data_IF_837876160873
#
_entry.id   IF_837876160873
#
_cell.length_a   1.000
_cell.length_b   1.000
_cell.length_c   1.000
_cell.angle_alpha   90.00
_cell.angle_beta   90.00
_cell.angle_gamma   90.00
#
_symmetry.space_group_name_H-M   'P 1'
#
loop_
_entity.id
_entity.type
_entity.pdbx_description
1 polymer ?
#
# COMPACT_ATOMS: atom_id res chain seq x y z
N UNK A 1 -29.13 -3.19 1.53
CA UNK A 1 -29.12 -4.40 1.99
C UNK A 1 -28.79 -4.99 2.85
N UNK A 2 -28.53 -5.41 4.10
CA UNK A 2 -28.19 -6.03 4.88
C UNK A 2 -26.79 -6.85 5.00
N UNK A 3 -25.68 -6.31 5.45
CA UNK A 3 -24.61 -7.34 5.13
C UNK A 3 -24.90 -8.36 6.49
N UNK A 4 -25.88 -9.04 6.17
CA UNK A 4 -25.56 -10.37 7.21
C UNK A 4 -24.06 -10.93 7.10
N UNK A 5 -23.90 -11.34 8.27
CA UNK A 5 -22.17 -12.25 8.88
C UNK A 5 -21.97 -12.94 7.28
N UNK A 6 -23.32 -14.11 6.71
CA UNK A 6 -23.26 -15.25 6.15
C UNK A 6 -23.19 -13.83 4.66
N UNK A 7 -23.50 -13.18 4.24
CA UNK A 7 -23.10 -12.57 3.07
C UNK A 7 -21.39 -11.74 2.66
N UNK A 8 -21.19 -11.03 4.21
CA UNK A 8 -19.84 -10.88 4.37
C UNK A 8 -18.43 -12.03 4.02
N UNK A 9 -19.02 -13.00 4.55
CA UNK A 9 -18.28 -14.53 4.29
C UNK A 9 -18.06 -14.66 2.82
N UNK A 10 -19.24 -15.10 2.44
CA UNK A 10 -19.07 -15.23 0.49
C UNK A 10 -18.61 -14.18 -0.06
N UNK A 11 -18.43 -12.76 0.33
CA UNK A 11 -17.78 -11.74 0.00
C UNK A 11 -16.69 -12.10 -0.05
N UNK A 12 -16.08 -12.33 1.13
CA UNK A 12 -14.41 -12.96 2.08
C UNK A 12 -14.00 -13.74 0.63
N UNK A 13 -14.34 -14.95 0.85
CA UNK A 13 -13.94 -16.15 -0.33
C UNK A 13 -14.00 -15.30 -1.83
N UNK A 14 -14.83 -14.76 -1.82
CA UNK A 14 -14.57 -14.57 -3.46
C UNK A 14 -13.34 -13.65 -3.82
N UNK A 15 -13.31 -12.52 -2.56
CA UNK A 15 -11.70 -12.03 -2.71
C UNK A 15 -10.77 -12.06 -2.42
N UNK A 16 -11.15 -13.46 -1.76
CA UNK A 16 -9.57 -14.69 -1.64
C UNK A 16 -9.41 -15.22 -2.44
N UNK A 17 -10.21 -15.70 -3.59
CA UNK A 17 -9.84 -16.20 -4.93
C UNK A 17 -9.44 -15.09 -5.83
N UNK A 18 -9.70 -13.90 -5.56
CA UNK A 18 -9.13 -13.13 -6.86
C UNK A 18 -7.78 -12.28 -5.95
N UNK A 19 -7.97 -12.70 -5.00
CA UNK A 19 -6.06 -12.86 -4.57
C UNK A 19 -5.57 -13.53 -5.02
N UNK A 20 -6.05 -14.96 -4.84
CA UNK A 20 -4.98 -16.13 -5.41
C UNK A 20 -4.51 -15.98 -6.91
N UNK A 21 -5.30 -15.87 -7.71
CA UNK A 21 -5.62 -15.48 -8.98
C UNK A 21 -4.33 -14.35 -9.50
N UNK A 22 -4.46 -13.36 -8.94
CA UNK A 22 -3.56 -11.96 -8.44
C UNK A 22 -2.05 -12.78 -8.34
N UNK A 23 -2.26 -13.49 -7.06
CA UNK A 23 -0.38 -14.13 -6.43
C UNK A 23 -0.31 -15.27 -7.70
N UNK A 24 -1.04 -16.13 -8.54
CA UNK A 24 -0.48 -17.01 -9.22
C UNK A 24 0.08 -16.23 -10.79
N UNK A 25 -0.36 -15.15 -11.08
CA UNK A 25 -0.30 -14.54 -12.18
C UNK A 25 1.26 -13.47 -11.61
N UNK A 26 1.55 -13.27 -10.46
CA UNK A 26 2.25 -12.00 -10.23
C UNK A 26 3.57 -12.75 -10.51
N UNK A 27 4.83 -12.07 -10.37
CA UNK A 27 6.48 -12.21 -10.41
C UNK A 27 6.50 -13.06 -9.31
N UNK A 28 5.89 -12.61 -8.05
CA UNK A 28 6.71 -13.83 -6.84
C UNK A 28 5.68 -15.54 -6.54
N UNK A 29 5.32 -15.51 -7.96
CA UNK A 29 4.92 -17.09 -8.11
C UNK A 29 6.36 -17.72 -8.77
N UNK A 30 7.58 -17.66 -8.19
CA UNK A 30 8.68 -18.20 -8.38
C UNK A 30 8.97 -19.89 -8.56
N UNK A 31 8.40 -20.00 -7.69
CA UNK A 31 8.42 -22.04 -8.01
C UNK A 31 7.64 -22.13 -9.02
N UNK A 32 7.41 -22.92 -10.06
CA UNK A 32 7.20 -23.70 -11.00
C UNK A 32 5.55 -23.46 -11.20
N UNK A 33 4.35 -22.58 -11.56
CA UNK A 33 3.12 -22.73 -12.05
C UNK A 33 2.48 -23.70 -11.25
N UNK A 34 1.97 -24.29 -10.06
CA UNK A 34 1.41 -25.46 -9.88
C UNK A 34 0.08 -26.01 -10.35
N UNK A 35 0.02 -24.65 -11.66
CA UNK A 35 -0.82 -25.43 -13.21
C UNK A 35 0.03 -26.01 -13.95
N UNK A 36 1.14 -26.76 -13.95
CA UNK A 36 1.82 -27.38 -14.69
C UNK A 36 1.95 -26.96 -15.98
N UNK A 37 1.95 -25.52 -16.00
CA UNK A 37 2.31 -24.73 -17.49
C UNK A 37 3.73 -24.28 -18.29
N UNK A 38 4.09 -24.24 -19.09
CA UNK A 38 5.20 -23.65 -19.57
C UNK A 38 5.47 -22.54 -19.02
N UNK A 39 6.69 -22.05 -18.86
CA UNK A 39 6.87 -20.71 -18.16
C UNK A 39 6.65 -19.89 -19.71
N UNK A 40 6.39 -20.33 -20.57
CA UNK A 40 5.64 -19.40 -22.18
C UNK A 40 4.66 -19.39 -21.37
N UNK A 41 3.81 -20.09 -21.22
CA UNK A 41 2.57 -20.68 -21.50
C UNK A 41 2.04 -19.35 -20.11
N UNK A 42 2.33 -19.24 -19.08
CA UNK A 42 2.19 -18.70 -18.04
C UNK A 42 2.48 -16.94 -18.02
N UNK A 43 3.52 -16.88 -18.71
CA UNK A 43 4.03 -15.50 -19.23
C UNK A 43 2.89 -14.49 -19.88
N UNK A 44 2.80 -15.63 -20.96
CA UNK A 44 1.39 -14.85 -22.23
C UNK A 44 0.10 -14.67 -21.31
N UNK A 45 -0.08 -15.82 -20.10
CA UNK A 45 -1.38 -15.52 -19.41
C UNK A 45 -1.43 -14.26 -18.33
N UNK A 46 -0.05 -14.36 -17.83
CA UNK A 46 0.55 -13.29 -17.22
C UNK A 46 0.07 -11.72 -18.20
N UNK A 47 0.65 -11.69 -18.81
CA UNK A 47 0.45 -10.31 -19.67
C UNK A 47 -0.71 -10.24 -19.94
N UNK A 48 -1.40 -11.03 -20.54
CA UNK A 48 -2.77 -11.25 -20.76
C UNK A 48 -3.47 -10.72 -19.26
N UNK A 49 -3.37 -11.30 -18.54
CA UNK A 49 -3.90 -10.49 -17.27
C UNK A 49 -3.91 -8.89 -16.50
N UNK A 50 -2.58 -9.08 -16.92
CA UNK A 50 -2.15 -7.21 -16.65
C UNK A 50 -2.88 -6.32 -17.52
N UNK A 51 -3.11 -6.86 -19.05
CA UNK A 51 -3.87 -5.84 -19.55
C UNK A 51 -5.39 -5.65 -19.57
N UNK A 52 -6.11 -7.32 -19.17
CA UNK A 52 -7.44 -7.13 -19.77
C UNK A 52 -8.06 -7.19 -17.95
N UNK A 53 -7.13 -7.81 -16.94
CA UNK A 53 -7.97 -8.29 -15.32
C UNK A 53 -7.72 -6.86 -14.36
N UNK A 54 -6.40 -6.87 -14.33
CA UNK A 54 -5.59 -6.51 -13.05
C UNK A 54 -6.34 -5.08 -12.53
N UNK A 55 -6.51 -4.22 -13.73
CA UNK A 55 -7.45 -3.03 -13.23
C UNK A 55 -8.62 -2.95 -12.72
N UNK A 56 -9.58 -3.83 -13.42
CA UNK A 56 -10.62 -4.20 -13.26
C UNK A 56 -10.58 -5.09 -11.52
N UNK A 57 -9.92 -5.91 -11.60
CA UNK A 57 -9.83 -6.42 -10.02
C UNK A 57 -9.57 -5.23 -8.96
N UNK A 58 -8.59 -4.32 -8.97
CA UNK A 58 -8.22 -3.09 -8.64
C UNK A 58 -9.70 -2.45 -8.13
N UNK A 59 -10.25 -2.03 -9.28
CA UNK A 59 -10.91 -0.79 -9.08
C UNK A 59 -12.66 -1.53 -8.37
N UNK A 60 -12.71 -2.72 -8.98
CA UNK A 60 -13.99 -3.57 -8.02
C UNK A 60 -13.40 -3.51 -6.60
N UNK A 61 -12.33 -3.97 -6.38
CA UNK A 61 -11.83 -3.77 -4.89
C UNK A 61 -11.96 -2.65 -4.11
N UNK A 62 -11.31 -1.68 -4.81
CA UNK A 62 -11.72 0.03 -4.56
C UNK A 62 -13.43 0.47 -4.16
N UNK A 63 -13.99 0.07 -5.14
CA UNK A 63 -15.32 -0.08 -5.04
C UNK A 63 -16.32 -1.09 -3.66
N UNK A 64 -15.76 -2.31 -3.60
CA UNK A 64 -15.95 -3.20 -2.40
C UNK A 64 -15.63 -2.67 -0.78
N UNK A 65 -14.80 -2.01 -1.04
CA UNK A 65 -13.75 -1.36 0.15
C UNK A 65 -14.92 0.09 0.66
N UNK A 66 -15.03 1.08 -0.32
CA UNK A 66 -16.08 1.78 -0.33
C UNK A 66 -17.51 1.68 0.31
N UNK A 67 -18.02 0.18 -0.53
CA UNK A 67 -19.70 0.02 -0.13
C UNK A 67 -19.29 -0.30 1.51
N UNK A 68 -18.49 -1.25 1.86
CA UNK A 68 -17.89 -1.27 2.96
C UNK A 68 -18.28 -0.34 4.05
N UNK A 69 -17.25 0.49 3.73
CA UNK A 69 -17.19 1.94 4.89
C UNK A 69 -18.57 2.73 4.96
N UNK A 70 -19.13 3.09 3.47
CA UNK A 70 -20.19 3.56 3.71
C UNK A 70 -21.73 2.82 3.97
N UNK A 71 -21.77 1.49 3.96
CA UNK A 71 -22.56 0.90 4.48
C UNK A 71 -22.28 0.40 5.99
N UNK A 72 -21.23 1.13 6.26
CA UNK A 72 -21.10 0.88 8.08
C UNK A 72 -21.11 -0.75 8.43
N UNK A 73 -20.40 -1.25 7.28
CA UNK A 73 -20.41 -3.06 7.74
C UNK A 73 -19.45 -3.34 8.56
N UNK A 74 -18.91 -2.34 9.68
CA UNK A 74 -17.48 -2.72 10.83
C UNK A 74 -18.91 -2.60 11.95
N UNK A 75 -19.82 -1.10 11.93
CA UNK A 75 -20.32 -1.23 12.79
C UNK A 75 -21.92 -2.44 12.93
N UNK A 76 -22.12 -3.19 12.03
CA UNK A 76 -23.09 -3.93 11.78
C UNK A 76 -22.20 -5.82 12.25
N UNK A 77 -21.26 -5.87 11.81
CA UNK A 77 -20.78 -6.96 12.11
C UNK A 77 -19.20 -6.70 12.44
N UNK A 78 -18.35 -6.11 13.56
CA UNK A 78 -17.24 -5.76 13.81
C UNK A 78 -16.27 -6.87 12.85
N UNK A 79 -16.50 -8.35 13.36
CA UNK A 79 -15.34 -9.43 13.45
C UNK A 79 -15.37 -9.81 11.71
N UNK A 80 -16.89 -10.19 11.11
CA UNK A 80 -16.64 -10.53 9.52
C UNK A 80 -16.38 -9.16 8.61
N UNK A 81 -16.75 -7.94 9.16
CA UNK A 81 -16.47 -6.99 8.34
C UNK A 81 -14.94 -6.26 8.51
N UNK A 82 -14.17 -6.80 9.58
CA UNK A 82 -13.03 -6.28 9.70
C UNK A 82 -11.93 -7.13 9.10
N UNK A 83 -12.40 -8.42 8.60
CA UNK A 83 -12.19 -10.28 7.92
C UNK A 83 -12.09 -9.79 6.16
N UNK A 84 -13.30 -9.03 6.01
CA UNK A 84 -13.61 -8.74 4.94
C UNK A 84 -12.77 -7.85 4.54
N UNK A 85 -12.77 -6.64 4.97
CA UNK A 85 -11.73 -5.65 4.50
C UNK A 85 -10.29 -5.51 4.38
N UNK A 86 -9.67 -6.45 5.61
CA UNK A 86 -8.47 -7.20 5.45
C UNK A 86 -8.34 -8.05 4.66
N UNK A 87 -9.06 -8.97 4.04
CA UNK A 87 -8.88 -9.68 2.36
C UNK A 87 -8.79 -8.99 1.27
N UNK A 88 -9.77 -7.69 1.11
CA UNK A 88 -9.64 -6.44 0.20
C UNK A 88 -8.65 -5.40 0.49
N UNK A 89 -8.02 -5.26 1.20
CA UNK A 89 -6.84 -4.65 1.58
C UNK A 89 -5.33 -5.71 1.15
N UNK A 90 -5.63 -7.02 1.03
CA UNK A 90 -4.66 -7.48 1.04
C UNK A 90 -4.92 -8.31 -0.97
N UNK A 91 -6.03 -8.35 -1.23
CA UNK A 91 -6.02 -8.19 -2.69
C UNK A 91 -5.49 -7.12 -3.19
N UNK A 92 -5.68 -5.49 -2.74
CA UNK A 92 -5.15 -4.44 -3.43
C UNK A 92 -3.62 -4.52 -3.60
N UNK A 93 -3.21 -4.75 -2.22
CA UNK A 93 -1.98 -4.67 -1.87
C UNK A 93 -1.00 -5.83 -3.25
N UNK A 94 -1.36 -7.04 -3.02
CA UNK A 94 -1.35 -7.42 -4.62
C UNK A 94 -0.79 -6.79 -5.64
N UNK A 95 -2.58 -6.46 -6.04
CA UNK A 95 -2.65 -5.92 -7.28
C UNK A 95 -1.42 -4.67 -7.30
N UNK A 96 -1.41 -3.60 -6.17
CA UNK A 96 -0.33 -2.35 -5.93
C UNK A 96 0.80 -3.28 -6.20
N UNK A 97 1.82 -4.31 -5.80
CA UNK A 97 2.80 -4.90 -6.07
C UNK A 97 3.16 -5.41 -7.08
N UNK A 98 2.05 -5.42 -8.40
CA UNK A 98 2.44 -6.24 -9.68
C UNK A 98 3.97 -5.61 -10.05
N UNK A 99 4.88 -6.24 -10.70
CA UNK A 99 5.19 -5.96 -11.82
C UNK A 99 5.19 -6.02 -13.00
N UNK A 100 5.50 -4.41 -13.26
CA UNK A 100 4.87 -4.21 -14.65
C UNK A 100 6.27 -4.31 -15.65
N UNK A 101 7.33 -4.69 -15.33
CA UNK A 101 8.52 -5.12 -16.15
C UNK A 101 8.36 -6.13 -17.23
N UNK A 102 8.33 -6.18 -18.17
CA UNK A 102 8.79 -7.59 -19.16
C UNK A 102 9.87 -8.36 -18.43
N UNK A 103 9.23 -9.61 -18.54
CA UNK A 103 10.19 -10.59 -17.64
C UNK A 103 11.29 -11.19 -18.77
N UNK A 104 12.45 -10.35 -18.56
CA UNK A 104 13.91 -10.67 -19.70
C UNK A 104 13.80 -12.52 -19.54
N UNK A 105 14.34 -12.86 -20.31
CA UNK A 105 14.78 -14.31 -19.74
C UNK A 105 16.50 -14.28 -19.18
N UNK A 106 17.03 -13.40 -19.38
CA UNK A 106 18.40 -13.79 -18.79
C UNK A 106 18.34 -13.17 -17.18
N UNK A 107 17.08 -12.07 -17.18
CA UNK A 107 16.76 -12.25 -15.49
C UNK A 107 15.64 -13.24 -14.64
N UNK A 108 15.44 -14.28 -15.34
CA UNK A 108 14.75 -15.34 -15.32
C UNK A 108 15.76 -16.50 -14.39
N UNK A 109 17.21 -16.13 -14.62
CA UNK A 109 18.17 -17.12 -13.81
C UNK A 109 18.78 -16.39 -12.75
N UNK A 110 18.34 -14.84 -12.51
CA UNK A 110 19.23 -14.21 -11.61
C UNK A 110 17.95 -13.74 -10.39
N UNK A 111 16.86 -13.94 -10.10
CA UNK A 111 16.24 -13.77 -9.68
C UNK A 111 15.83 -13.69 -7.73
N UNK A 112 17.26 -13.50 -7.42
CA UNK A 112 17.34 -13.57 -5.66
C UNK A 112 17.50 -12.26 -5.20
N UNK A 113 17.55 -11.15 -6.33
CA UNK A 113 17.34 -9.93 -5.88
C UNK A 113 15.64 -9.61 -5.43
N UNK A 114 15.14 -9.27 -4.62
CA UNK A 114 14.42 -8.72 -4.06
C UNK A 114 14.63 -7.24 -4.38
N UNK A 115 14.17 -6.92 -5.65
CA UNK A 115 14.07 -5.32 -5.66
C UNK A 115 12.61 -4.94 -5.93
N UNK A 116 12.63 -4.11 -4.65
CA UNK A 116 12.13 -2.85 -4.76
C UNK A 116 11.07 -2.39 -5.98
N UNK A 117 9.97 -3.53 -6.02
CA UNK A 117 9.14 -2.73 -7.21
C UNK A 117 8.67 -1.80 -7.15
N UNK A 118 9.35 -0.74 -7.67
CA UNK A 118 8.29 0.50 -8.24
C UNK A 118 7.13 0.20 -8.64
N UNK A 119 6.03 0.85 -8.36
CA UNK A 119 4.65 0.94 -9.05
C UNK A 119 4.51 1.81 -9.92
N UNK A 120 4.34 0.83 -11.38
CA UNK A 120 4.72 1.23 -12.61
C UNK A 120 3.66 1.30 -13.75
N UNK A 121 2.47 2.01 -12.88
CA UNK A 121 1.10 1.23 -13.99
C UNK A 121 0.82 1.87 -15.22
N UNK A 122 0.30 1.75 -15.97
CA UNK A 122 -0.59 2.35 -17.30
C UNK A 122 -1.18 3.60 -16.87
N UNK A 123 -1.09 3.95 -17.86
CA UNK A 123 -1.68 5.97 -17.91
C UNK A 123 -3.62 6.04 -17.06
N UNK A 124 -3.84 5.02 -17.83
CA UNK A 124 -5.46 4.41 -17.58
C UNK A 124 -5.79 4.39 -16.07
N UNK A 125 -4.61 4.26 -15.17
CA UNK A 125 -5.03 3.88 -13.77
C UNK A 125 -5.16 5.22 -13.04
N UNK A 126 -4.72 6.42 -14.04
CA UNK A 126 -4.36 7.86 -12.99
C UNK A 126 -5.93 8.23 -12.65
N UNK A 127 -6.63 8.10 -12.57
CA UNK A 127 -8.17 8.45 -12.14
C UNK A 127 -8.73 7.63 -10.64
N UNK A 128 -8.10 6.57 -10.84
CA UNK A 128 -8.18 5.60 -9.87
C UNK A 128 -6.95 6.14 -8.85
N UNK A 129 -6.21 5.94 -8.68
CA UNK A 129 -5.18 6.10 -7.78
C UNK A 129 -4.84 7.90 -7.40
N UNK A 130 -4.90 8.69 -8.55
CA UNK A 130 -4.68 9.89 -8.06
C UNK A 130 -5.64 10.99 -7.85
N UNK A 131 -6.30 10.21 -7.53
CA UNK A 131 -8.24 11.28 -7.01
C UNK A 131 -7.66 11.50 -5.64
N UNK A 132 -7.97 12.87 -5.13
CA UNK A 132 -8.43 13.31 -4.00
C UNK A 132 -9.11 12.34 -2.91
N UNK A 133 -10.01 12.12 -2.98
CA UNK A 133 -11.24 10.87 -2.43
C UNK A 133 -10.62 9.72 -2.03
N UNK A 134 -9.53 9.13 -2.73
CA UNK A 134 -9.08 7.75 -2.78
C UNK A 134 -8.32 8.09 -1.25
N UNK A 135 -7.24 8.15 -0.93
CA UNK A 135 -6.07 8.91 -0.01
C UNK A 135 -7.21 9.76 1.03
N UNK A 136 -7.98 10.40 0.97
CA UNK A 136 -9.20 10.33 2.10
C UNK A 136 -10.17 9.15 2.73
N UNK A 137 -10.27 8.74 1.79
CA UNK A 137 -11.00 7.17 1.99
C UNK A 137 -10.32 6.66 3.06
N UNK A 138 -8.92 6.45 2.45
CA UNK A 138 -8.15 4.96 2.94
C UNK A 138 -7.72 5.66 4.45
N UNK A 139 -7.63 6.61 4.37
CA UNK A 139 -7.31 7.27 5.75
C UNK A 139 -8.87 6.93 6.89
N UNK A 140 -9.87 7.08 6.49
CA UNK A 140 -11.34 7.16 6.90
C UNK A 140 -11.14 5.76 7.49
N UNK A 141 -11.00 4.71 6.48
CA UNK A 141 -11.59 3.64 6.80
C UNK A 141 -10.52 2.54 7.56
N UNK A 142 -8.97 3.32 8.01
CA UNK A 142 -8.00 2.69 8.79
C UNK A 142 -8.71 3.50 9.75
N UNK A 143 -9.17 4.68 9.86
CA UNK A 143 -9.43 5.13 11.69
C UNK A 143 -10.73 4.15 12.01
N UNK A 144 -11.65 3.75 10.71
CA UNK A 144 -12.67 3.09 11.30
C UNK A 144 -12.17 1.60 11.92
N UNK A 145 -11.17 0.94 10.92
CA UNK A 145 -11.13 -0.68 10.93
C UNK A 145 -9.76 -0.28 12.56
N UNK A 146 -8.97 0.67 12.87
CA UNK A 146 -8.29 0.23 13.96
C UNK A 146 -9.17 0.77 15.10
N UNK A 147 -10.06 1.38 15.18
CA UNK A 147 -10.95 1.13 16.32
C UNK A 147 -11.36 -0.02 16.85
N UNK A 148 -11.39 -0.85 15.64
CA UNK A 148 -12.64 -1.79 16.24
C UNK A 148 -11.33 -3.37 16.42
N UNK A 149 -10.29 -3.15 15.35
CA UNK A 149 -9.45 -3.97 15.56
C UNK A 149 -8.10 -3.43 14.88
N UNK A 150 -7.16 -3.05 15.91
CA UNK A 150 -5.63 -1.94 15.76
C UNK A 150 -4.83 -3.34 15.10
N UNK A 151 -4.71 -4.60 15.32
CA UNK A 151 -4.13 -6.04 14.40
C UNK A 151 -4.84 -5.53 12.93
N UNK A 152 -6.27 -5.63 11.87
CA UNK A 152 -6.50 -5.46 11.03
C UNK A 152 -5.41 -4.40 10.16
N UNK A 153 -6.03 -3.12 11.30
CA UNK A 153 -5.32 -2.10 11.01
C UNK A 153 -3.69 -1.95 9.96
N UNK A 154 -3.27 -2.93 10.21
CA UNK A 154 -1.93 -3.55 9.70
C UNK A 154 -1.77 -3.52 8.21
N UNK A 155 -3.23 -4.43 7.68
CA UNK A 155 -3.48 -4.45 6.32
C UNK A 155 -3.12 -3.07 5.38
N UNK A 156 -3.60 -1.92 6.12
CA UNK A 156 -2.99 -0.94 5.66
C UNK A 156 -1.55 -0.91 4.51
N UNK A 157 -0.75 -0.95 5.35
CA UNK A 157 0.63 -0.32 5.21
C UNK A 157 1.06 -0.58 4.52
N UNK A 158 1.05 -2.00 3.78
CA UNK A 158 1.32 -2.48 2.43
C UNK A 158 1.01 -1.60 1.05
N UNK A 159 0.05 -0.93 1.48
CA UNK A 159 -0.66 -0.41 0.28
C UNK A 159 -0.39 0.92 0.14
N UNK A 160 0.12 1.53 1.59
CA UNK A 160 0.39 2.73 1.37
C UNK A 160 2.35 3.41 0.90
N UNK A 161 2.73 1.91 1.48
CA UNK A 161 4.01 1.45 0.86
C UNK A 161 3.74 1.05 -0.95
N UNK A 162 3.52 0.84 -1.30
CA UNK A 162 3.02 0.62 -2.86
C UNK A 162 2.63 2.23 -3.50
N UNK A 163 1.63 2.53 -2.73
CA UNK A 163 1.35 4.16 -3.34
C UNK A 163 2.34 5.07 -3.05
N UNK A 164 3.05 5.36 -2.49
CA UNK A 164 4.37 5.51 -2.06
C UNK A 164 5.15 5.70 -3.40
N UNK A 165 5.44 4.03 -3.97
CA UNK A 165 6.70 3.72 -5.12
C UNK A 165 5.81 4.26 -6.15
N UNK A 166 4.94 4.93 -6.51
CA UNK A 166 3.71 5.41 -7.83
C UNK A 166 4.94 6.31 -8.34
N UNK A 167 5.38 5.49 -9.50
CA UNK A 167 6.04 6.37 -11.03
C UNK A 167 6.14 6.01 -12.00
N UNK A 168 6.18 6.28 -13.52
CA UNK A 168 5.91 6.05 -14.67
C UNK A 168 4.79 7.01 -15.65
N UNK A 169 4.27 6.56 -16.45
CA UNK A 169 3.28 7.04 -17.22
C UNK A 169 2.08 7.90 -16.63
N UNK A 170 1.62 6.98 -15.12
CA UNK A 170 0.60 7.34 -14.43
C UNK A 170 0.39 8.80 -14.70
N UNK A 171 1.45 9.55 -14.73
CA UNK A 171 1.43 11.21 -14.40
C UNK A 171 0.94 11.50 -15.29
N UNK A 172 0.64 11.11 -16.54
CA UNK A 172 1.06 12.08 -18.04
C UNK A 172 2.10 12.05 -18.88
N UNK A 173 1.76 12.55 -19.44
CA UNK A 173 3.13 12.90 -20.83
C UNK A 173 3.56 14.42 -20.66
N UNK A 174 2.89 14.94 -20.64
CA UNK A 174 3.54 16.76 -20.34
C UNK A 174 3.65 17.14 -18.66
N UNK A 175 5.36 17.53 -19.60
CA UNK A 175 6.29 17.71 -18.13
C UNK A 175 5.80 18.90 -17.46
N UNK A 176 5.40 19.66 -17.59
CA UNK A 176 4.78 20.24 -16.50
C UNK A 176 3.41 19.79 -15.50
N UNK A 177 2.75 19.48 -16.34
CA UNK A 177 1.52 18.25 -15.90
C UNK A 177 2.22 17.12 -15.03
N UNK A 178 3.14 16.77 -15.86
CA UNK A 178 3.79 14.96 -15.00
C UNK A 178 4.16 16.26 -13.25
N UNK A 179 4.67 17.38 -13.53
CA UNK A 179 5.21 17.95 -12.10
C UNK A 179 4.42 18.11 -11.47
N UNK A 180 3.61 18.90 -11.85
CA UNK A 180 2.31 18.87 -10.43
C UNK A 180 1.89 17.83 -10.03
N UNK A 181 1.52 16.68 -10.94
CA UNK A 181 0.61 15.84 -10.21
C UNK A 181 1.72 14.72 -9.65
N UNK A 182 2.61 14.62 -9.85
CA UNK A 182 4.07 14.45 -9.04
C UNK A 182 3.85 15.28 -7.55
N UNK A 183 4.05 16.24 -7.49
CA UNK A 183 3.55 17.19 -5.90
C UNK A 183 2.43 17.12 -5.50
N UNK A 184 1.36 17.23 -6.08
CA UNK A 184 0.16 16.64 -5.69
C UNK A 184 0.05 15.09 -4.95
N UNK A 185 0.42 14.34 -5.56
CA UNK A 185 0.56 12.70 -4.95
C UNK A 185 1.50 13.11 -4.07
N UNK A 186 3.09 13.61 -3.68
CA UNK A 186 3.67 13.53 -2.65
C UNK A 186 3.07 14.10 -1.41
N UNK A 187 2.61 15.46 -2.29
CA UNK A 187 1.55 16.26 -0.57
C UNK A 187 0.46 15.26 0.18
N UNK A 188 -0.09 14.44 -0.41
CA UNK A 188 -1.34 13.21 -0.14
C UNK A 188 -0.54 12.59 0.03
N UNK A 189 0.27 12.13 -0.24
CA UNK A 189 1.16 10.40 0.66
C UNK A 189 1.56 11.64 2.02
N UNK A 190 2.02 12.39 1.90
CA UNK A 190 2.84 12.61 3.73
C UNK A 190 1.78 13.20 4.45
N UNK A 191 0.52 13.50 3.49
CA UNK A 191 -0.90 13.90 4.86
C UNK A 191 -0.59 12.17 5.75
N UNK A 192 -1.26 11.33 4.34
CA UNK A 192 -1.60 10.08 4.69
C UNK A 192 -0.55 9.34 5.66
N UNK A 193 0.88 9.25 5.45
CA UNK A 193 1.88 9.11 6.19
C UNK A 193 2.08 9.94 7.58
N UNK A 194 2.29 11.22 7.98
CA UNK A 194 1.91 11.64 9.09
C UNK A 194 0.82 11.51 10.26
N UNK A 195 -0.39 10.92 9.13
CA UNK A 195 -1.57 10.61 9.72
C UNK A 195 -1.22 9.42 10.46
N UNK A 196 -0.70 8.52 9.99
CA UNK A 196 -0.31 7.21 10.29
C UNK A 196 0.72 7.22 11.56
N UNK A 197 1.78 7.67 10.95
CA UNK A 197 2.87 8.07 12.43
C UNK A 197 2.22 8.52 13.50
N UNK A 198 1.44 9.55 13.59
CA UNK A 198 1.03 10.91 14.80
C UNK A 198 -0.12 9.74 15.64
N UNK A 199 -0.76 8.46 14.62
CA UNK A 199 -1.56 7.82 15.42
C UNK A 199 -0.35 6.77 16.21
N UNK A 200 0.14 6.44 15.83
CA UNK A 200 1.05 5.27 16.28
C UNK A 200 2.07 5.74 17.30
N UNK A 201 2.66 6.87 17.22
CA UNK A 201 3.10 7.45 18.35
C UNK A 201 2.84 7.70 19.61
N UNK A 202 0.60 8.06 19.23
CA UNK A 202 0.24 8.67 20.14
C UNK A 202 -0.30 7.02 21.27
N UNK A 203 -0.48 6.17 20.76
CA UNK A 203 -0.42 4.56 21.37
C UNK A 203 0.74 4.34 22.06
N UNK A 204 0.39 3.67 23.60
CA UNK A 204 1.68 3.01 23.96
C UNK A 204 2.39 2.02 23.39
N UNK A 205 4.08 2.03 23.70
CA UNK A 205 5.00 1.44 22.99
C UNK A 205 4.54 -0.01 22.61
N UNK A 206 3.72 -0.68 23.91
CA UNK A 206 3.33 -2.16 24.21
C UNK A 206 1.56 -2.52 23.35
N UNK A 207 1.22 -1.23 22.86
CA UNK A 207 -0.32 -1.35 21.85
C UNK A 207 0.04 -2.40 20.98
N UNK A 208 -0.70 -2.85 20.32
CA UNK A 208 -0.73 -3.54 18.73
C UNK A 208 -0.63 -2.85 17.51
N UNK A 209 -1.09 -1.40 17.92
CA UNK A 209 -0.60 -0.41 16.68
C UNK A 209 0.98 0.54 16.35
N UNK A 210 1.28 0.18 17.73
CA UNK A 210 2.64 0.99 17.87
C UNK A 210 3.35 0.81 17.06
N UNK A 211 4.17 -0.72 17.46
CA UNK A 211 4.88 -1.14 16.30
C UNK A 211 4.38 -1.44 15.03
N UNK A 212 4.02 -2.01 14.56
CA UNK A 212 3.55 -2.04 13.42
C UNK A 212 3.37 -0.73 12.34
N UNK A 213 2.34 0.28 13.07
CA UNK A 213 2.50 1.65 12.33
C UNK A 213 3.34 2.57 12.56
N UNK A 214 4.43 2.42 13.40
CA UNK A 214 5.65 3.09 13.16
C UNK A 214 6.54 2.43 11.98
N UNK A 215 6.76 1.19 11.88
CA UNK A 215 7.69 0.18 10.91
C UNK A 215 6.92 0.88 9.57
N UNK A 216 5.32 0.78 9.36
CA UNK A 216 4.83 0.72 7.68
C UNK A 216 4.42 2.20 7.89
N UNK A 217 4.38 3.22 8.46
CA UNK A 217 4.78 4.25 8.31
C UNK A 217 6.21 4.81 7.71
N UNK A 218 7.13 4.53 8.56
CA UNK A 218 8.66 4.83 7.80
C UNK A 218 8.91 4.05 7.12
N UNK A 219 8.70 2.57 6.60
CA UNK A 219 8.53 2.63 5.29
C UNK A 219 8.29 2.81 4.13
N UNK A 220 6.76 3.80 4.71
CA UNK A 220 5.71 4.79 3.17
C UNK A 220 6.64 5.93 2.72
N UNK A 221 7.02 6.14 4.16
CA UNK A 221 8.03 7.14 4.04
C UNK A 221 9.06 7.59 2.67
N UNK A 222 10.54 6.44 3.73
CA UNK A 222 11.34 5.97 2.82
C UNK A 222 11.33 6.02 1.23
N UNK A 223 9.95 5.09 1.01
CA UNK A 223 9.62 4.70 -0.07
C UNK A 223 9.38 6.25 -0.90
N UNK A 224 8.33 6.99 0.03
CA UNK A 224 8.11 7.97 -0.93
C UNK A 224 8.75 9.06 -0.98
N UNK A 225 10.22 9.37 -0.13
CA UNK A 225 11.46 9.87 -0.32
C UNK A 225 12.47 9.80 -1.35
N UNK A 226 12.59 8.41 -1.63
CA UNK A 226 13.63 7.73 -2.84
C UNK A 226 12.28 7.34 -4.40
N UNK A 227 11.44 7.92 -4.30
CA UNK A 227 11.00 7.81 -5.66
C UNK A 227 10.93 9.46 -6.53
N UNK A 228 10.55 10.36 -5.70
CA UNK A 228 11.02 11.64 -5.59
C UNK A 228 11.70 12.05 -6.58
N UNK A 229 11.61 12.99 -7.79
CA UNK A 229 12.66 13.78 -8.47
C UNK A 229 12.93 14.73 -7.73
N UNK A 230 14.21 14.88 -7.24
CA UNK A 230 14.61 16.20 -6.37
C UNK A 230 14.22 17.50 -7.37
N UNK A 231 13.48 17.70 -8.61
CA UNK A 231 12.81 18.61 -9.46
C UNK A 231 11.81 19.20 -8.33
N UNK A 232 11.19 18.32 -8.05
CA UNK A 232 9.71 18.19 -8.06
C UNK A 232 10.16 18.21 -6.21
N UNK A 233 11.12 18.11 -5.32
CA UNK A 233 10.97 18.69 -4.09
C UNK A 233 11.53 19.87 -3.86
N UNK A 234 12.10 20.91 -4.85
CA UNK A 234 11.88 21.71 -5.02
C UNK A 234 10.55 22.97 -4.91
N UNK A 235 10.09 22.31 -5.51
CA UNK A 235 8.99 23.13 -5.53
C UNK A 235 7.98 23.34 -4.47
N UNK A 236 8.19 22.30 -3.82
CA UNK A 236 7.52 22.14 -2.09
C UNK A 236 8.33 22.54 -0.69
N UNK A 237 8.98 23.52 -1.24
CA UNK A 237 9.67 23.97 -0.19
C UNK A 237 9.16 23.93 1.01
N UNK A 238 8.27 24.55 1.05
CA UNK A 238 7.51 24.77 2.93
C UNK A 238 7.04 23.52 3.15
N UNK A 239 6.76 22.26 1.81
CA UNK A 239 5.87 21.19 2.51
C UNK A 239 7.27 20.42 2.56
N UNK A 240 8.89 20.74 2.44
CA UNK A 240 9.88 19.95 2.58
C UNK A 240 10.39 20.06 3.91
N UNK A 241 10.19 21.42 4.17
CA UNK A 241 10.58 21.99 5.62
C UNK A 241 9.78 21.27 6.85
N UNK A 242 8.52 21.18 6.32
CA UNK A 242 7.44 20.71 7.74
C UNK A 242 8.10 19.05 7.27
N UNK A 243 8.06 18.16 6.28
CA UNK A 243 8.25 16.61 6.37
C UNK A 243 10.09 16.68 6.84
N UNK A 244 10.59 17.47 6.90
CA UNK A 244 12.07 17.31 7.45
C UNK A 244 11.91 17.62 8.70
N UNK A 245 10.84 18.77 9.46
CA UNK A 245 10.63 18.95 10.69
C UNK A 245 10.13 17.87 11.44
N UNK A 246 9.33 17.04 10.92
CA UNK A 246 8.30 15.99 11.25
C UNK A 246 8.89 14.93 11.47
N UNK A 247 9.50 14.47 10.25
CA UNK A 247 11.05 13.27 10.10
C UNK A 247 11.61 13.03 11.29
N UNK A 248 12.09 14.19 11.68
CA UNK A 248 13.10 14.51 12.52
C UNK A 248 12.66 14.56 13.82
N UNK A 249 11.72 14.90 14.33
CA UNK A 249 10.36 14.84 15.43
C UNK A 249 10.38 13.18 15.56
N UNK A 250 9.70 12.41 14.53
CA UNK A 250 9.49 11.44 14.77
C UNK A 250 10.53 10.30 14.81
N UNK A 251 11.83 10.75 14.20
CA UNK A 251 13.25 9.86 14.66
C UNK A 251 13.07 10.07 15.87
N UNK A 252 13.31 11.83 16.45
CA UNK A 252 13.43 11.62 18.02
C UNK A 252 12.42 10.59 19.23
N UNK A 253 11.65 10.79 18.65
CA UNK A 253 10.39 10.04 19.15
C UNK A 253 11.16 8.30 19.51
N UNK A 254 10.99 8.02 18.93
CA UNK A 254 11.69 6.35 18.36
C UNK A 254 12.75 5.92 18.79
N UNK A 255 13.78 6.83 18.76
CA UNK A 255 14.67 6.63 19.41
C UNK A 255 15.22 6.89 21.34
N UNK A 256 13.64 8.07 20.97
CA UNK A 256 13.53 7.93 23.09
C UNK A 256 12.84 6.97 23.19
N UNK A 257 12.03 6.40 22.92
CA UNK A 257 11.44 4.86 23.09
C UNK A 257 12.53 3.92 22.94
N UNK A 258 12.98 3.70 21.99
CA UNK A 258 14.31 2.87 21.85
C UNK A 258 15.71 2.81 23.27
N UNK A 259 15.44 3.84 23.63
CA UNK A 259 15.94 4.16 24.72
C UNK A 259 15.51 3.55 26.19
N UNK A 260 14.48 3.63 25.95
CA UNK A 260 13.58 2.83 27.23
C UNK A 260 13.45 1.32 27.03
N UNK A 261 13.65 1.12 25.60
CA UNK A 261 12.99 -0.59 26.00
C UNK A 261 14.06 -0.46 24.59
N UNK A 262 15.28 -1.09 25.03
CA UNK A 262 16.43 -1.46 23.38
C UNK A 262 16.10 -2.61 23.14
N UNK A 263 15.06 -3.64 23.39
CA UNK A 263 15.27 -4.35 22.91
C UNK A 263 13.91 -5.05 21.76
N UNK A 264 13.30 -3.42 21.83
CA UNK A 264 11.97 -3.23 20.85
C UNK A 264 12.28 -3.51 19.54
N UNK A 265 12.33 -4.62 18.78
CA UNK A 265 12.59 -4.72 17.86
C UNK A 265 12.11 -3.93 16.44
N UNK A 266 10.83 -3.46 16.37
CA UNK A 266 10.06 -2.79 15.82
C UNK A 266 10.44 -1.53 15.71
N UNK A 267 10.89 -0.62 16.89
CA UNK A 267 11.58 0.60 16.89
C UNK A 267 13.05 0.55 16.19
N UNK A 268 13.60 -0.93 16.43
CA UNK A 268 15.01 -0.84 15.88
C UNK A 268 14.93 -0.85 13.90
N UNK A 269 14.09 -1.60 13.33
CA UNK A 269 13.12 -1.61 11.95
C UNK A 269 13.20 -0.18 11.84
N UNK A 270 11.86 0.58 12.53
CA UNK A 270 11.98 1.66 12.04
C UNK A 270 12.71 2.60 11.89
N UNK A 271 13.31 2.92 12.79
CA UNK A 271 14.59 3.88 12.96
C UNK A 271 15.68 3.06 11.56
N UNK A 272 16.09 2.09 10.91
CA UNK A 272 16.56 1.62 10.47
C UNK A 272 15.98 2.23 8.93
N UNK A 273 14.35 2.43 8.57
CA UNK A 273 13.81 2.51 8.06
C UNK A 273 13.76 4.06 7.65
N UNK A 274 14.10 4.84 8.72
CA UNK A 274 13.99 6.22 8.24
C UNK A 274 14.96 6.31 8.15
N UNK A 275 16.16 5.50 7.97
CA UNK A 275 18.07 6.30 7.86
C UNK A 275 18.04 5.91 6.84
N UNK A 276 17.65 4.90 5.81
CA UNK A 276 18.06 4.72 4.89
C UNK A 276 17.25 5.90 3.79
#
# INVERSE_FOLDING_TARGET
QFYGGAQAETKRVGVELAANLVLEFSHTATKGTDLGLTWEAHEQCRLGFQEQLLFSILHQTVTLLSTCHQQRVLQCDPQAGARLIGSGLTLMSYALAWNFDPMSADRAMNYLQEDSTLLTPPGGWAGALLSDDFVSFLVALQTDVAAISPEASATFYPVYIQLASLTGKIFGSDRDVVKQQKHQHFERMMKLIFAVLRRAAAVPSDGPEAGPGLIGGCQAYARLVSTIDPAVGFFAAEHYEASCAETHRLTLHVMQQLAQDPANHCLVEALDAMLE
#
